data_IF_727544042955
#
_entry.id   IF_727544042955
#
_cell.length_a   1.000
_cell.length_b   1.000
_cell.length_c   1.000
_cell.angle_alpha   90.00
_cell.angle_beta   90.00
_cell.angle_gamma   90.00
#
_symmetry.space_group_name_H-M   'P 1'
#
loop_
_entity.id
_entity.type
_entity.pdbx_description
1 polymer ?
#
# COMPACT_ATOMS: atom_id res chain seq x y z
N UNK A 1 -6.24 31.76 -10.00
CA UNK A 1 -5.97 30.54 -10.99
C UNK A 1 -6.48 29.39 -10.90
N UNK A 2 -6.33 28.07 -10.01
CA UNK A 2 -6.97 26.94 -10.51
C UNK A 2 -8.43 27.06 -10.14
N UNK A 3 -9.16 27.57 -9.56
CA UNK A 3 -10.85 27.67 -9.87
C UNK A 3 -10.97 28.39 -11.17
N UNK A 4 -10.50 29.12 -11.44
CA UNK A 4 -10.91 30.41 -12.83
C UNK A 4 -10.30 28.84 -14.39
N UNK A 5 -9.49 28.35 -13.91
CA UNK A 5 -9.05 27.10 -14.93
C UNK A 5 -10.27 25.96 -15.21
N UNK A 6 -10.87 25.25 -13.55
CA UNK A 6 -11.71 24.77 -13.55
C UNK A 6 -13.11 24.98 -14.00
N UNK A 7 -13.62 26.28 -13.95
CA UNK A 7 -14.61 26.78 -14.53
C UNK A 7 -14.50 27.14 -16.05
N UNK A 8 -13.40 27.19 -16.90
CA UNK A 8 -13.03 27.35 -18.48
C UNK A 8 -13.21 25.60 -18.62
N UNK A 9 -12.91 25.28 -17.86
CA UNK A 9 -12.58 23.43 -18.52
C UNK A 9 -14.10 23.08 -18.55
N UNK A 10 -15.16 23.65 -17.15
CA UNK A 10 -16.49 22.95 -17.11
C UNK A 10 -17.61 23.76 -18.39
N UNK A 11 -17.07 24.76 -18.98
CA UNK A 11 -17.66 25.38 -20.01
C UNK A 11 -17.38 25.23 -21.30
N UNK A 12 -16.11 24.39 -20.84
CA UNK A 12 -15.38 24.01 -22.82
C UNK A 12 -15.92 23.05 -22.97
N UNK A 13 -15.82 21.97 -21.80
CA UNK A 13 -16.13 20.44 -21.85
C UNK A 13 -14.91 19.90 -21.73
N UNK A 14 -13.33 20.57 -21.54
CA UNK A 14 -11.89 20.06 -22.02
C UNK A 14 -11.09 19.53 -19.98
N UNK A 15 -11.39 18.17 -20.22
CA UNK A 15 -10.62 17.68 -18.81
C UNK A 15 -9.04 17.49 -19.22
N UNK A 16 -8.49 17.67 -19.82
CA UNK A 16 -6.93 17.07 -20.30
C UNK A 16 -6.29 17.89 -19.89
N UNK A 17 -4.79 17.74 -19.87
CA UNK A 17 -3.92 18.98 -19.53
C UNK A 17 -3.89 19.52 -20.57
N UNK A 18 -3.45 18.97 -22.12
CA UNK A 18 -3.27 19.91 -22.78
C UNK A 18 -4.27 20.55 -23.62
N UNK A 19 -5.48 20.52 -23.63
CA UNK A 19 -6.49 21.05 -24.03
C UNK A 19 -6.96 21.75 -23.42
N UNK A 20 -7.10 21.46 -21.91
CA UNK A 20 -7.05 22.68 -20.60
C UNK A 20 -6.07 24.06 -20.72
N UNK A 21 -4.60 23.19 -21.00
CA UNK A 21 -3.61 24.98 -21.16
C UNK A 21 -4.11 25.59 -22.29
N UNK A 22 -4.29 25.26 -23.67
CA UNK A 22 -4.71 25.87 -24.85
C UNK A 22 -5.63 26.94 -24.65
N UNK A 23 -6.55 26.77 -23.58
CA UNK A 23 -8.10 27.53 -23.37
C UNK A 23 -7.98 28.55 -22.30
N UNK A 24 -7.16 28.05 -21.49
CA UNK A 24 -6.89 28.45 -20.49
C UNK A 24 -5.60 29.81 -19.69
N UNK A 25 -4.73 29.03 -20.38
CA UNK A 25 -3.32 30.24 -20.84
C UNK A 25 -3.61 31.87 -20.33
N UNK A 26 -4.20 32.20 -21.84
CA UNK A 26 -4.24 33.20 -21.96
C UNK A 26 -4.94 33.97 -20.76
N UNK A 27 -6.14 32.99 -20.51
CA UNK A 27 -7.03 33.95 -19.27
C UNK A 27 -6.54 33.85 -18.02
N UNK A 28 -5.67 33.25 -17.84
CA UNK A 28 -4.61 33.47 -16.41
C UNK A 28 -3.55 34.21 -16.55
N UNK A 29 -3.38 35.15 -17.61
CA UNK A 29 -2.46 36.55 -17.71
C UNK A 29 -2.96 38.03 -16.40
N UNK A 30 -4.23 37.65 -16.23
CA UNK A 30 -4.74 38.44 -15.48
C UNK A 30 -4.55 38.43 -14.34
N UNK A 31 -3.43 37.50 -13.79
CA UNK A 31 -3.04 37.10 -12.33
C UNK A 31 -1.45 37.73 -12.08
N UNK A 32 -0.90 38.17 -13.04
CA UNK A 32 0.28 38.98 -13.05
C UNK A 32 1.74 37.79 -12.55
N UNK A 33 1.26 36.32 -12.86
CA UNK A 33 2.43 35.48 -11.89
C UNK A 33 2.82 35.20 -13.26
N UNK A 34 4.42 34.61 -12.85
CA UNK A 34 5.30 33.75 -13.42
C UNK A 34 4.27 32.38 -14.30
N UNK A 35 4.87 32.55 -15.53
CA UNK A 35 4.18 31.78 -16.50
C UNK A 35 4.16 30.25 -15.70
N UNK A 36 5.25 29.81 -15.06
CA UNK A 36 5.32 28.42 -14.63
C UNK A 36 4.24 28.53 -13.30
N UNK A 37 3.69 29.24 -12.73
CA UNK A 37 2.50 28.92 -11.73
C UNK A 37 1.07 28.96 -11.95
N UNK A 38 1.50 29.52 -13.29
CA UNK A 38 0.11 29.19 -14.11
C UNK A 38 -0.53 27.53 -14.77
N UNK A 39 0.60 27.62 -15.73
CA UNK A 39 0.88 25.65 -15.95
C UNK A 39 0.64 24.69 -14.42
N UNK A 40 0.86 25.19 -13.78
CA UNK A 40 0.91 24.50 -12.49
C UNK A 40 -0.66 24.37 -11.93
N UNK A 41 -1.33 25.65 -11.74
CA UNK A 41 -2.25 25.51 -11.52
C UNK A 41 -3.56 24.89 -12.53
N UNK A 42 -3.42 25.24 -13.74
CA UNK A 42 -3.74 24.18 -15.34
C UNK A 42 -3.83 22.87 -14.95
N UNK A 43 -2.72 22.39 -14.07
CA UNK A 43 -2.58 20.98 -14.01
C UNK A 43 -3.49 20.61 -13.14
N UNK A 44 -3.34 21.19 -11.53
CA UNK A 44 -4.13 20.88 -11.07
C UNK A 44 -5.56 21.17 -11.08
N UNK A 45 -6.24 21.67 -12.26
CA UNK A 45 -7.79 22.03 -12.29
C UNK A 45 -7.48 20.93 -13.56
N UNK A 46 -7.04 20.10 -14.02
CA UNK A 46 -7.40 18.89 -14.88
C UNK A 46 -7.21 18.09 -14.29
N UNK A 47 -6.39 17.71 -13.40
CA UNK A 47 -6.96 16.83 -12.01
C UNK A 47 -8.11 16.85 -11.63
N UNK A 48 -8.41 17.70 -11.09
CA UNK A 48 -9.82 18.30 -10.82
C UNK A 48 -10.90 17.85 -11.39
N UNK A 49 -11.11 18.34 -12.62
CA UNK A 49 -11.66 17.80 -13.72
C UNK A 49 -12.18 16.51 -14.21
N UNK A 50 -11.39 16.17 -14.24
CA UNK A 50 -10.97 14.23 -14.08
C UNK A 50 -11.70 13.77 -13.39
N UNK A 51 -11.55 13.77 -12.03
CA UNK A 51 -11.72 13.04 -10.99
C UNK A 51 -13.46 13.60 -10.86
N UNK A 52 -13.88 15.26 -11.01
CA UNK A 52 -15.61 15.37 -10.93
C UNK A 52 -16.11 14.81 -12.19
N UNK A 53 -15.39 14.23 -13.38
CA UNK A 53 -16.40 13.58 -14.32
C UNK A 53 -15.91 12.32 -14.09
N UNK A 54 -15.62 11.33 -13.60
CA UNK A 54 -15.32 9.80 -12.77
C UNK A 54 -16.55 10.07 -11.89
N UNK A 55 -16.63 10.93 -10.96
CA UNK A 55 -17.67 10.46 -10.44
C UNK A 55 -19.13 10.99 -10.73
N UNK A 56 -19.11 11.81 -11.34
CA UNK A 56 -20.61 12.26 -11.99
C UNK A 56 -21.20 11.01 -12.68
N UNK A 57 -20.82 10.48 -13.08
CA UNK A 57 -21.05 8.98 -13.96
C UNK A 57 -21.51 8.47 -12.73
N UNK A 58 -21.43 8.19 -11.72
CA UNK A 58 -21.78 7.36 -10.62
C UNK A 58 -23.07 7.84 -9.57
N UNK A 59 -22.57 9.43 -9.41
CA UNK A 59 -23.06 9.91 -8.18
C UNK A 59 -23.65 11.68 -8.94
N UNK A 60 -24.92 11.82 -8.50
CA UNK A 60 -25.10 13.52 -8.60
C UNK A 60 -24.04 13.90 -7.20
N UNK A 61 -23.19 14.91 -8.17
CA UNK A 61 -21.81 15.64 -7.41
C UNK A 61 -22.07 17.15 -8.15
N UNK A 62 -21.77 18.25 -7.22
CA UNK A 62 -21.62 19.44 -6.82
C UNK A 62 -20.52 20.14 -7.80
N UNK A 63 -20.64 21.31 -8.61
CA UNK A 63 -19.14 21.94 -9.06
C UNK A 63 -18.07 21.76 -8.33
N UNK A 64 -17.33 20.97 -8.68
CA UNK A 64 -15.80 21.43 -8.05
C UNK A 64 -15.29 22.83 -7.96
N UNK A 65 -14.54 22.85 -7.24
CA UNK A 65 -14.09 23.86 -6.26
C UNK A 65 -13.03 23.73 -5.21
N UNK A 66 -11.72 24.54 -5.78
CA UNK A 66 -10.79 24.10 -4.24
C UNK A 66 -11.35 25.69 -3.55
N UNK A 67 -11.22 24.85 -2.66
CA UNK A 67 -11.79 25.66 -1.12
C UNK A 67 -9.80 26.26 -0.59
N UNK A 68 -9.33 25.56 -0.57
CA UNK A 68 -8.09 25.59 0.37
C UNK A 68 -7.17 25.99 -0.26
N UNK A 69 -6.47 26.98 0.08
CA UNK A 69 -4.79 27.83 -0.71
C UNK A 69 -3.49 26.77 -0.31
N UNK A 70 -3.31 26.89 -1.96
CA UNK A 70 -2.01 26.13 -1.77
C UNK A 70 -1.41 26.18 -3.32
N UNK A 71 -0.12 26.37 -3.38
CA UNK A 71 0.56 26.42 -4.12
C UNK A 71 1.38 24.98 -4.78
N UNK A 72 0.94 24.85 -5.46
CA UNK A 72 1.84 23.53 -6.69
C UNK A 72 2.44 23.95 -7.49
N UNK A 73 4.17 23.32 -7.09
CA UNK A 73 5.43 23.77 -7.51
C UNK A 73 5.61 22.61 -8.61
N UNK A 74 6.03 22.01 -9.93
CA UNK A 74 6.46 21.59 -10.59
C UNK A 74 7.52 21.84 -11.41
N UNK A 75 8.46 22.94 -11.92
CA UNK A 75 9.41 23.35 -12.56
C UNK A 75 10.54 24.10 -11.50
N UNK A 76 11.49 23.95 -11.91
CA UNK A 76 12.81 24.87 -10.84
C UNK A 76 12.50 24.68 -9.68
N UNK A 77 12.27 23.48 -9.25
CA UNK A 77 12.85 23.25 -8.10
C UNK A 77 14.02 22.99 -7.78
N UNK A 78 14.78 23.99 -6.82
CA UNK A 78 16.22 23.58 -6.74
C UNK A 78 16.52 23.90 -5.30
N UNK A 79 17.01 23.33 -4.30
CA UNK A 79 17.34 23.37 -2.87
C UNK A 79 18.81 23.66 -2.78
N UNK A 80 19.04 24.79 -2.41
CA UNK A 80 20.82 25.51 -2.26
C UNK A 80 20.14 26.13 -0.96
N UNK A 81 21.84 25.92 -0.49
CA UNK A 81 22.28 26.82 0.65
C UNK A 81 20.72 26.10 1.90
N UNK A 82 20.54 24.87 2.05
CA UNK A 82 19.63 23.87 2.66
C UNK A 82 18.38 24.19 2.65
N UNK A 83 17.66 25.43 1.76
CA UNK A 83 16.65 26.14 1.67
C UNK A 83 15.88 25.38 0.42
N UNK A 84 14.45 25.22 0.21
CA UNK A 84 13.93 25.31 -0.83
C UNK A 84 13.45 26.35 -1.23
N UNK A 85 14.26 26.60 -2.67
CA UNK A 85 13.90 27.75 -3.60
C UNK A 85 12.90 27.41 -4.26
N UNK A 86 12.03 28.64 -4.39
CA UNK A 86 10.63 28.44 -5.28
C UNK A 86 10.66 29.71 -6.58
N UNK A 87 10.26 30.01 -7.45
CA UNK A 87 9.93 30.85 -8.31
C UNK A 87 9.59 32.26 -8.03
N UNK A 88 10.50 33.33 -8.61
CA UNK A 88 9.83 34.42 -7.60
C UNK A 88 10.41 35.37 -6.02
N UNK A 89 11.86 34.48 -5.97
CA UNK A 89 12.66 34.83 -4.91
C UNK A 89 12.39 34.08 -3.19
N UNK A 90 11.11 33.15 -3.24
CA UNK A 90 10.78 32.34 -1.81
C UNK A 90 12.26 31.54 -1.80
N UNK A 91 12.35 31.93 -0.61
CA UNK A 91 12.61 30.57 -0.06
C UNK A 91 12.36 30.13 1.41
N UNK A 92 12.44 28.44 1.75
CA UNK A 92 12.05 28.20 2.14
C UNK A 92 13.09 27.21 3.46
N UNK A 93 13.40 27.64 4.97
CA UNK A 93 14.34 26.89 5.51
C UNK A 93 13.80 24.59 5.72
N UNK A 94 15.04 24.23 5.08
CA UNK A 94 14.43 22.49 4.90
C UNK A 94 15.19 21.76 6.87
N UNK A 95 14.95 21.79 7.52
CA UNK A 95 15.20 20.46 8.45
C UNK A 95 16.08 19.91 8.30
N UNK A 96 17.14 19.54 9.14
CA UNK A 96 18.41 18.32 8.93
C UNK A 96 17.45 17.19 8.00
N UNK A 97 16.58 16.01 8.80
CA UNK A 97 16.27 15.35 8.63
C UNK A 97 15.60 15.28 6.84
N UNK A 98 15.19 16.13 6.51
CA UNK A 98 14.60 16.57 5.20
C UNK A 98 15.70 16.37 4.48
N UNK A 99 16.67 17.29 4.68
CA UNK A 99 18.15 17.16 3.29
C UNK A 99 18.95 15.93 3.86
N UNK A 100 18.94 15.23 5.08
CA UNK A 100 19.52 13.92 4.87
C UNK A 100 18.51 13.29 3.99
N UNK A 101 17.67 13.07 3.51
CA UNK A 101 16.82 12.12 2.45
C UNK A 101 16.78 12.61 0.97
N UNK A 102 17.12 14.05 1.02
CA UNK A 102 16.99 14.35 -0.18
C UNK A 102 18.58 14.20 -0.88
N UNK A 103 19.79 14.28 -0.01
CA UNK A 103 20.90 14.30 -0.33
C UNK A 103 21.40 12.91 -0.46
N UNK A 104 20.26 11.85 -0.50
CA UNK A 104 20.74 10.33 -0.92
C UNK A 104 20.57 10.38 -2.03
N UNK A 105 21.82 9.23 -2.70
CA UNK A 105 21.87 8.80 -3.75
C UNK A 105 20.74 8.30 -4.80
N UNK A 106 20.69 9.09 -5.81
CA UNK A 106 19.75 8.08 -6.67
C UNK A 106 18.19 9.45 -6.74
N UNK A 107 18.39 10.26 -5.51
CA UNK A 107 16.71 11.45 -5.44
C UNK A 107 17.03 12.11 -6.41
N UNK A 108 15.86 12.71 -7.16
CA UNK A 108 15.49 13.68 -7.64
C UNK A 108 13.95 14.15 -7.42
N UNK A 109 14.20 15.12 -7.41
CA UNK A 109 13.21 15.95 -6.71
C UNK A 109 12.31 16.12 -8.17
N UNK A 110 10.67 16.33 -7.56
CA UNK A 110 9.58 16.36 -8.50
C UNK A 110 8.97 17.35 -8.27
N UNK A 111 7.90 17.52 -7.63
CA UNK A 111 6.95 18.57 -7.07
C UNK A 111 7.23 19.24 -5.50
N UNK A 112 6.95 20.29 -5.46
CA UNK A 112 6.52 20.95 -4.00
C UNK A 112 4.83 21.13 -3.88
N UNK A 113 4.38 20.65 -3.00
CA UNK A 113 2.97 21.64 -2.44
C UNK A 113 2.85 21.76 -1.27
N UNK A 114 2.92 23.76 -1.35
CA UNK A 114 2.87 24.43 0.02
C UNK A 114 1.63 24.90 0.33
N UNK A 115 0.82 24.68 1.51
CA UNK A 115 -0.24 25.31 2.03
C UNK A 115 0.09 26.13 3.30
N UNK A 116 -1.12 26.70 3.84
CA UNK A 116 -0.50 27.46 4.95
C UNK A 116 -0.29 26.84 5.87
N UNK A 117 0.00 25.82 6.45
CA UNK A 117 0.91 25.59 7.31
C UNK A 117 1.55 24.00 6.90
N UNK A 118 2.14 23.92 5.88
CA UNK A 118 3.26 23.26 5.35
C UNK A 118 3.84 23.34 4.32
N UNK A 119 4.79 22.34 3.82
CA UNK A 119 5.42 22.32 2.59
C UNK A 119 5.80 20.89 2.36
N UNK A 120 5.39 20.24 1.30
CA UNK A 120 5.31 18.72 0.69
C UNK A 120 6.13 18.43 -0.29
N UNK A 121 7.47 18.20 -0.09
CA UNK A 121 8.20 18.34 -0.78
C UNK A 121 8.39 16.30 -1.70
N UNK A 122 8.13 16.10 -2.85
CA UNK A 122 8.19 14.67 -3.59
C UNK A 122 8.69 15.17 -4.67
N UNK A 123 9.48 13.42 -4.20
CA UNK A 123 10.84 13.27 -5.16
C UNK A 123 10.90 11.47 -5.02
N UNK A 124 11.66 11.41 -6.64
CA UNK A 124 11.35 9.33 -6.58
C UNK A 124 13.04 10.04 -6.43
N UNK A 125 13.33 8.04 -6.14
CA UNK A 125 14.79 7.52 -6.32
C UNK A 125 14.51 6.62 -7.36
N UNK A 126 15.68 6.53 -8.22
CA UNK A 126 16.54 5.74 -8.84
C UNK A 126 17.43 4.78 -8.02
N UNK A 127 16.22 3.48 -8.18
CA UNK A 127 17.21 2.20 -7.42
C UNK A 127 17.46 1.03 -8.12
N UNK A 128 18.76 0.88 -8.14
CA UNK A 128 19.30 -0.19 -8.23
C UNK A 128 18.95 -1.70 -7.89
N UNK A 129 18.95 -2.52 -8.79
CA UNK A 129 18.45 -3.79 -8.11
C UNK A 129 19.04 -4.50 -7.07
N UNK A 130 18.86 -5.13 -6.41
CA UNK A 130 19.63 -5.61 -5.49
C UNK A 130 19.81 -7.68 -6.30
N UNK A 131 20.89 -7.98 -6.05
CA UNK A 131 21.04 -9.59 -6.47
C UNK A 131 20.67 -10.06 -5.44
N UNK A 132 19.42 -11.06 -5.33
CA UNK A 132 19.25 -11.78 -4.61
C UNK A 132 19.50 -12.80 -4.65
N UNK A 133 19.98 -13.48 -3.21
CA UNK A 133 20.58 -15.01 -3.53
C UNK A 133 18.92 -16.06 -3.28
N UNK A 134 18.01 -15.78 -2.84
CA UNK A 134 17.10 -16.42 -2.19
C UNK A 134 15.68 -15.74 -2.68
N UNK A 135 14.52 -16.05 -1.88
CA UNK A 135 13.32 -15.39 -1.50
C UNK A 135 12.66 -15.49 -0.34
N UNK A 136 11.94 -14.52 0.17
CA UNK A 136 10.75 -14.48 1.23
C UNK A 136 9.76 -14.63 0.93
N UNK A 137 8.80 -15.88 1.39
CA UNK A 137 7.41 -16.14 1.41
C UNK A 137 6.76 -15.53 2.16
N UNK A 138 6.03 -14.96 1.94
CA UNK A 138 5.07 -13.75 2.84
C UNK A 138 3.37 -14.39 2.60
N UNK A 139 2.93 -15.14 3.64
CA UNK A 139 1.17 -15.03 3.85
C UNK A 139 0.77 -14.03 5.03
N UNK A 140 -0.38 -13.59 4.23
CA UNK A 140 -0.88 -12.82 5.29
C UNK A 140 -2.37 -13.26 5.48
N UNK A 141 -2.53 -13.89 6.68
CA UNK A 141 -3.88 -13.93 7.49
C UNK A 141 -4.13 -13.27 8.49
N UNK A 142 -5.42 -13.70 8.55
CA UNK A 142 -6.65 -13.03 9.95
C UNK A 142 -5.38 -12.58 11.11
N UNK A 143 -5.23 -11.56 11.84
CA UNK A 143 -4.28 -10.86 12.75
C UNK A 143 -2.70 -11.68 12.50
N UNK A 144 -2.10 -12.23 11.56
CA UNK A 144 -0.83 -12.32 11.57
C UNK A 144 -0.17 -11.84 10.25
N UNK A 145 0.91 -11.78 10.05
CA UNK A 145 1.74 -12.30 8.95
C UNK A 145 2.87 -12.93 9.38
N UNK A 146 3.14 -13.90 8.50
CA UNK A 146 4.06 -15.30 8.61
C UNK A 146 4.90 -15.05 7.50
N UNK A 147 6.20 -15.02 7.74
CA UNK A 147 7.37 -14.75 6.34
C UNK A 147 7.82 -16.24 6.61
N UNK A 148 8.43 -16.89 5.22
CA UNK A 148 9.52 -17.75 5.56
C UNK A 148 10.71 -17.44 4.57
N UNK A 149 12.25 -17.54 4.76
CA UNK A 149 12.72 -17.53 3.84
C UNK A 149 13.32 -18.71 3.43
N UNK A 150 14.39 -18.51 2.13
CA UNK A 150 14.73 -20.22 1.82
C UNK A 150 15.68 -20.43 2.41
N UNK A 151 16.13 -19.92 3.29
CA UNK A 151 17.29 -19.93 4.74
C UNK A 151 16.76 -20.83 5.70
N UNK A 152 15.53 -20.82 5.71
CA UNK A 152 14.50 -21.80 6.66
C UNK A 152 14.35 -20.85 8.18
N UNK A 153 14.55 -19.50 7.63
CA UNK A 153 13.84 -18.65 8.96
C UNK A 153 12.78 -18.50 8.99
N UNK A 154 12.06 -17.90 9.76
CA UNK A 154 10.34 -18.02 10.27
C UNK A 154 10.14 -16.94 10.99
N UNK A 155 9.72 -16.04 10.26
CA UNK A 155 9.22 -14.46 10.66
C UNK A 155 7.68 -14.28 11.05
N UNK A 156 7.07 -14.54 12.20
CA UNK A 156 6.13 -14.21 12.70
C UNK A 156 5.19 -13.09 13.46
N UNK A 157 4.67 -11.73 12.86
CA UNK A 157 4.22 -10.81 12.92
C UNK A 157 3.05 -10.64 13.76
N UNK A 158 3.00 -10.57 14.90
CA UNK A 158 1.00 -10.44 15.44
C UNK A 158 0.62 -8.96 15.22
N UNK A 159 -0.38 -8.79 14.47
CA UNK A 159 -1.14 -7.62 14.26
C UNK A 159 -2.47 -7.98 14.57
N UNK A 160 -3.29 -8.98 15.86
CA UNK A 160 -4.42 -9.21 16.58
C UNK A 160 -4.70 -7.66 16.82
N UNK A 161 -3.80 -7.01 17.26
CA UNK A 161 -4.16 -4.96 17.76
C UNK A 161 -4.71 -4.58 16.78
N UNK A 162 -4.70 -4.93 15.51
CA UNK A 162 -5.56 -4.27 14.82
C UNK A 162 -6.76 -4.49 14.29
N UNK A 163 -6.86 -5.81 14.30
CA UNK A 163 -8.66 -6.06 14.42
C UNK A 163 -9.16 -5.46 15.85
N UNK A 164 -8.46 -5.42 17.01
CA UNK A 164 -8.86 -5.35 17.96
C UNK A 164 -9.40 -3.30 18.30
N UNK A 165 -8.57 -3.07 17.57
CA UNK A 165 -8.54 -1.36 17.35
C UNK A 165 -9.90 -0.90 16.69
N UNK A 166 -10.15 -1.60 15.31
CA UNK A 166 -11.18 -1.66 14.03
C UNK A 166 -12.55 -2.41 14.78
N UNK A 167 -12.68 -3.26 15.65
CA UNK A 167 -13.46 -3.63 16.29
C UNK A 167 -14.10 -2.47 16.97
N UNK A 168 -13.49 -1.75 18.10
CA UNK A 168 -13.43 -1.01 18.87
C UNK A 168 -14.19 0.24 18.50
N UNK A 169 -13.21 0.76 17.33
CA UNK A 169 -13.91 1.82 16.70
C UNK A 169 -15.25 2.31 15.96
N UNK A 170 -15.40 0.21 15.59
CA UNK A 170 -16.67 0.15 15.11
C UNK A 170 -17.77 0.35 16.18
N UNK A 171 -17.65 -0.68 17.01
CA UNK A 171 -18.61 -0.33 18.45
C UNK A 171 -19.03 0.99 18.68
N UNK A 172 -17.93 2.30 19.07
CA UNK A 172 -17.73 3.26 19.47
C UNK A 172 -19.21 4.00 18.14
N UNK A 173 -18.64 3.87 17.05
CA UNK A 173 -19.03 4.59 15.71
C UNK A 173 -20.65 3.96 16.45
N UNK A 174 -20.66 3.25 16.39
CA UNK A 174 -22.51 2.21 16.27
C UNK A 174 -22.64 2.59 17.81
N UNK A 175 -23.11 2.77 18.46
CA UNK A 175 -23.31 3.67 19.80
C UNK A 175 -23.68 4.65 19.96
N UNK A 176 -23.41 5.18 18.83
CA UNK A 176 -23.54 6.99 18.61
C UNK A 176 -25.09 7.24 17.84
N UNK A 177 -26.19 7.18 18.59
CA UNK A 177 -27.34 6.92 17.64
C UNK A 177 -28.19 8.09 17.63
N UNK A 178 -27.49 9.61 17.52
CA UNK A 178 -28.41 10.89 17.18
C UNK A 178 -29.14 10.80 16.08
N UNK A 179 -30.17 11.32 15.72
CA UNK A 179 -30.60 11.58 14.85
C UNK A 179 -30.30 12.94 14.09
N UNK A 180 -29.18 13.18 14.23
CA UNK A 180 -28.45 14.31 13.12
C UNK A 180 -26.99 13.38 12.34
N UNK A 181 -27.12 13.62 10.94
CA UNK A 181 -25.97 13.01 10.17
C UNK A 181 -24.82 13.70 9.52
N UNK A 182 -25.40 14.97 10.12
CA UNK A 182 -24.10 16.30 9.93
C UNK A 182 -23.10 15.30 11.72
N UNK A 183 -23.73 15.62 12.48
CA UNK A 183 -22.86 14.98 13.75
C UNK A 183 -22.47 13.71 13.62
N UNK A 184 -23.35 12.84 13.04
CA UNK A 184 -22.95 11.46 13.15
C UNK A 184 -21.61 11.31 12.00
N UNK A 185 -21.82 11.93 11.02
CA UNK A 185 -20.73 11.95 10.29
C UNK A 185 -19.45 12.41 10.37
N UNK A 186 -18.96 13.49 11.77
CA UNK A 186 -18.46 13.68 11.97
C UNK A 186 -17.52 13.25 13.04
N UNK A 187 -18.43 12.84 14.14
CA UNK A 187 -17.82 11.25 14.72
C UNK A 187 -17.58 10.04 14.31
N UNK A 188 -17.84 9.15 12.99
CA UNK A 188 -17.39 8.74 11.98
C UNK A 188 -16.05 9.11 11.58
N UNK A 189 -15.83 10.38 11.10
CA UNK A 189 -15.08 11.23 10.98
C UNK A 189 -13.90 11.19 11.78
N UNK A 190 -13.84 11.73 12.88
CA UNK A 190 -12.94 11.23 14.21
C UNK A 190 -12.53 10.26 14.51
N UNK A 191 -13.38 9.39 14.99
CA UNK A 191 -13.04 7.52 14.77
C UNK A 191 -12.12 6.49 14.17
N UNK A 192 -12.77 7.17 12.62
CA UNK A 192 -12.33 6.89 11.35
C UNK A 192 -10.55 7.43 11.11
N UNK A 193 -10.61 8.66 11.20
CA UNK A 193 -8.79 9.03 11.72
C UNK A 193 -8.03 8.38 12.81
N UNK A 194 -9.19 8.20 14.01
CA UNK A 194 -8.29 7.70 14.81
C UNK A 194 -7.78 5.81 14.40
N UNK A 195 -9.06 5.12 14.46
CA UNK A 195 -8.61 3.79 13.78
C UNK A 195 -7.50 3.63 12.77
N UNK A 196 -7.70 4.81 11.62
CA UNK A 196 -6.69 4.52 10.35
C UNK A 196 -5.03 4.79 11.32
N UNK A 197 -4.82 5.89 12.07
CA UNK A 197 -3.59 6.26 12.30
C UNK A 197 -2.84 5.53 13.12
N UNK A 198 -3.82 4.41 14.17
CA UNK A 198 -2.85 3.69 14.48
C UNK A 198 -2.96 2.45 13.91
N UNK A 199 -3.54 1.78 13.19
CA UNK A 199 -3.71 0.59 12.33
C UNK A 199 -2.59 0.74 11.07
N UNK A 200 -2.27 1.95 10.50
CA UNK A 200 -1.62 2.17 9.88
C UNK A 200 -0.15 2.15 10.11
N UNK A 201 0.11 2.33 11.68
CA UNK A 201 1.15 2.48 11.75
C UNK A 201 1.55 1.77 12.28
N UNK A 202 0.79 0.17 13.03
CA UNK A 202 1.08 -1.30 13.19
C UNK A 202 1.77 -1.62 11.66
N UNK A 203 0.94 -1.74 10.46
CA UNK A 203 1.04 -2.27 9.09
C UNK A 203 2.71 -1.13 8.55
N UNK A 204 2.82 0.06 9.29
CA UNK A 204 3.86 -0.02 8.70
C UNK A 204 5.45 0.14 9.34
N UNK A 205 5.05 -0.45 10.63
CA UNK A 205 6.53 -1.07 11.43
C UNK A 205 6.51 -2.92 11.07
N UNK A 206 5.13 -3.39 10.93
CA UNK A 206 5.47 -4.55 10.57
C UNK A 206 6.00 -4.83 9.45
N UNK A 207 5.90 -4.30 7.96
CA UNK A 207 6.08 -4.27 6.52
C UNK A 207 7.27 -3.57 6.31
N UNK A 208 7.82 -2.42 7.72
CA UNK A 208 9.16 -2.38 7.57
C UNK A 208 10.30 -3.02 7.86
N UNK A 209 10.02 -3.84 8.81
CA UNK A 209 10.43 -5.70 9.45
C UNK A 209 10.86 -6.08 8.33
N UNK A 210 9.91 -6.53 7.91
CA UNK A 210 9.90 -7.91 6.72
C UNK A 210 10.36 -6.85 5.62
N UNK A 211 10.40 -5.96 4.91
CA UNK A 211 11.19 -5.36 4.33
C UNK A 211 12.72 -5.49 4.19
N UNK A 212 12.99 -4.68 5.24
CA UNK A 212 14.44 -4.43 6.12
C UNK A 212 15.18 -5.88 5.98
N UNK A 213 14.39 -7.36 7.26
CA UNK A 213 15.01 -8.40 6.73
C UNK A 213 15.24 -8.82 5.17
N UNK A 214 14.28 -8.72 4.43
CA UNK A 214 14.36 -9.33 3.14
C UNK A 214 15.51 -8.61 2.57
N UNK A 215 15.92 -7.50 2.95
CA UNK A 215 17.07 -6.61 2.26
C UNK A 215 17.95 -6.91 2.92
N UNK A 216 18.46 -7.08 3.85
CA UNK A 216 19.79 -7.97 4.61
C UNK A 216 20.35 -9.04 4.49
N UNK A 217 18.82 -9.75 3.90
CA UNK A 217 19.38 -10.97 3.92
C UNK A 217 19.27 -11.29 2.10
N UNK A 218 19.28 -10.38 1.64
CA UNK A 218 19.43 -10.33 -0.56
C UNK A 218 18.28 -11.29 -0.66
N UNK A 219 17.02 -10.72 -0.45
CA UNK A 219 15.42 -11.65 -0.68
C UNK A 219 14.54 -11.18 -1.28
N UNK A 220 14.47 -11.21 -2.60
CA UNK A 220 13.17 -11.42 -3.14
C UNK A 220 11.69 -11.59 -2.68
N UNK A 221 10.77 -10.82 -2.86
CA UNK A 221 9.81 -11.15 -1.72
C UNK A 221 8.48 -12.48 -2.67
N UNK A 222 7.53 -12.85 -2.22
CA UNK A 222 6.25 -13.68 -3.12
C UNK A 222 5.74 -13.74 -2.19
N UNK A 223 4.45 -12.98 -2.47
CA UNK A 223 2.72 -12.49 -2.32
C UNK A 223 2.11 -13.38 -2.96
N UNK A 224 1.02 -14.30 -1.94
CA UNK A 224 -0.01 -14.61 -2.89
C UNK A 224 -0.83 -12.92 -3.57
N UNK A 225 -1.41 -13.56 -4.80
CA UNK A 225 -2.37 -12.64 -5.54
C UNK A 225 -4.05 -13.00 -5.09
N UNK A 226 -4.00 -12.02 -3.82
CA UNK A 226 -5.33 -12.02 -3.05
C UNK A 226 -6.63 -11.51 -3.77
N UNK A 227 -7.23 -11.67 -5.02
CA UNK A 227 -8.06 -10.97 -5.30
C UNK A 227 -9.54 -11.13 -4.98
N UNK A 228 -10.35 -9.96 -4.98
CA UNK A 228 -11.85 -10.47 -4.65
C UNK A 228 -11.75 -10.91 -3.38
N UNK A 229 -10.96 -11.29 -2.23
CA UNK A 229 -11.27 -11.97 -1.21
C UNK A 229 -12.72 -11.72 0.03
N UNK A 230 -13.23 -10.04 -0.30
CA UNK A 230 -14.45 -9.82 0.38
C UNK A 230 -15.72 -10.17 -0.45
N UNK A 231 -15.45 -10.69 -1.19
CA UNK A 231 -16.65 -11.08 -2.38
C UNK A 231 -17.10 -13.00 -1.55
N UNK A 232 -16.26 -13.40 -0.89
CA UNK A 232 -16.35 -14.34 0.00
C UNK A 232 -16.84 -14.39 0.86
N UNK A 233 -17.05 -12.92 2.00
CA UNK A 233 -17.20 -12.62 2.88
C UNK A 233 -18.92 -11.41 3.13
N UNK A 234 -19.60 -11.69 1.65
CA UNK A 234 -20.41 -10.59 1.96
C UNK A 234 -21.87 -11.35 2.68
N UNK A 235 -22.70 -10.69 3.08
CA UNK A 235 -24.15 -11.01 3.39
C UNK A 235 -24.56 -12.09 2.38
N UNK A 236 -25.01 -13.10 3.15
CA UNK A 236 -25.62 -14.47 2.29
C UNK A 236 -24.48 -15.71 2.00
N UNK A 237 -23.38 -15.20 2.83
CA UNK A 237 -21.87 -16.63 2.45
C UNK A 237 -22.63 -17.93 3.42
N UNK A 238 -23.34 -17.95 4.33
CA UNK A 238 -23.51 -18.43 5.33
C UNK A 238 -22.76 -18.34 6.81
N UNK A 239 -21.66 -16.93 6.74
CA UNK A 239 -20.71 -16.59 7.56
C UNK A 239 -21.53 -15.85 8.95
N UNK A 240 -20.85 -16.08 9.74
CA UNK A 240 -21.59 -15.65 10.85
C UNK A 240 -21.36 -14.09 10.84
N UNK A 241 -22.45 -12.83 11.34
CA UNK A 241 -22.03 -11.70 10.81
C UNK A 241 -20.76 -11.00 11.62
N UNK A 242 -20.30 -11.10 12.78
CA UNK A 242 -19.30 -11.03 13.83
C UNK A 242 -17.76 -11.40 12.88
N UNK A 243 -17.63 -12.73 11.85
CA UNK A 243 -16.42 -13.60 11.23
C UNK A 243 -16.44 -12.54 9.82
N UNK A 244 -17.93 -12.07 9.38
CA UNK A 244 -17.72 -11.37 7.67
C UNK A 244 -17.40 -10.49 8.20
N UNK A 245 -17.20 -9.30 9.68
CA UNK A 245 -17.21 -8.37 10.04
C UNK A 245 -16.04 -7.89 9.91
N UNK A 246 -14.83 -9.25 11.15
CA UNK A 246 -13.33 -9.06 10.90
C UNK A 246 -12.93 -9.30 9.87
N UNK A 247 -13.08 -10.09 8.93
CA UNK A 247 -12.28 -10.22 7.93
C UNK A 247 -12.64 -9.37 6.54
N UNK A 248 -13.56 -8.67 6.67
CA UNK A 248 -13.54 -7.27 6.07
C UNK A 248 -13.05 -6.29 6.57
N UNK A 249 -12.38 -6.17 7.49
CA UNK A 249 -12.16 -4.99 8.40
C UNK A 249 -10.50 -5.28 8.34
N UNK A 250 -9.81 -6.30 7.80
CA UNK A 250 -8.62 -7.08 7.57
C UNK A 250 -8.19 -5.97 6.28
N UNK A 251 -6.50 -5.25 6.99
CA UNK A 251 -6.11 -4.56 5.24
C UNK A 251 -5.18 -5.55 4.87
N UNK A 252 -5.63 -6.60 4.23
CA UNK A 252 -4.62 -7.21 3.16
C UNK A 252 -4.01 -6.43 2.26
N UNK A 253 -4.57 -5.86 1.53
CA UNK A 253 -4.63 -5.06 -0.01
C UNK A 253 -3.06 -3.51 0.48
N UNK A 254 -3.54 -3.58 2.29
CA UNK A 254 -2.58 -2.26 2.28
C UNK A 254 -1.89 -2.39 3.03
N UNK A 255 -1.80 -3.83 3.67
CA UNK A 255 -0.36 -4.58 3.98
C UNK A 255 0.72 -5.29 2.47
N UNK A 256 0.00 -5.52 1.40
CA UNK A 256 0.49 -5.76 -0.14
C UNK A 256 1.57 -4.66 -0.45
N UNK A 257 0.38 -3.32 -0.63
CA UNK A 257 0.77 -1.94 -1.10
C UNK A 257 1.88 -1.44 -0.47
N UNK A 258 1.96 -1.49 1.31
CA UNK A 258 2.93 -1.11 1.90
C UNK A 258 4.39 -2.34 1.69
N UNK A 259 4.65 -3.65 1.71
CA UNK A 259 5.55 -4.72 1.38
C UNK A 259 5.94 -3.94 -0.28
N UNK A 260 4.69 -3.62 -1.45
CA UNK A 260 5.83 -3.82 -2.43
C UNK A 260 6.22 -2.77 -2.71
N UNK A 261 5.73 -1.44 -1.95
CA UNK A 261 6.48 -0.19 -2.04
C UNK A 261 7.98 0.26 -1.56
N UNK A 262 7.86 -0.24 -0.53
CA UNK A 262 8.69 -0.47 0.47
C UNK A 262 10.23 -1.47 -0.22
N UNK A 263 9.86 -2.48 -0.82
CA UNK A 263 10.56 -3.78 -1.69
C UNK A 263 11.07 -2.98 -2.59
N UNK A 264 10.09 -2.30 -3.12
CA UNK A 264 10.90 -1.27 -4.55
C UNK A 264 11.98 -0.42 -4.39
N UNK A 265 11.15 0.55 -3.47
CA UNK A 265 12.31 1.79 -2.53
C UNK A 265 13.69 1.19 -2.24
N UNK A 266 13.97 -0.28 -2.20
CA UNK A 266 15.21 -1.38 -1.48
C UNK A 266 15.30 -1.66 -2.96
N UNK A 267 15.20 -1.89 -4.28
CA UNK A 267 15.27 -2.18 -5.32
C UNK A 267 14.85 -3.84 -5.27
N UNK A 268 14.19 -4.01 -4.16
CA UNK A 268 13.83 -5.66 -3.98
C UNK A 268 12.41 -6.12 -4.89
N UNK A 269 12.55 -7.16 -6.02
CA UNK A 269 11.11 -7.44 -6.45
C UNK A 269 10.21 -7.95 -5.58
N UNK A 270 9.18 -7.65 -6.18
CA UNK A 270 8.29 -9.15 -5.91
C UNK A 270 7.44 -9.42 -6.76
N UNK A 271 7.32 -10.78 -6.47
CA UNK A 271 6.38 -11.99 -7.40
C UNK A 271 5.44 -12.48 -6.52
N UNK A 272 4.35 -12.15 -7.40
CA UNK A 272 2.99 -12.51 -6.85
C UNK A 272 2.18 -14.20 -7.56
N UNK A 273 2.57 -15.05 -6.38
CA UNK A 273 2.01 -16.40 -7.19
C UNK A 273 0.46 -16.61 -7.00
N UNK A 274 -0.03 -17.55 -7.43
CA UNK A 274 -1.27 -18.37 -6.93
C UNK A 274 -1.88 -18.45 -5.51
N UNK A 275 -2.74 -18.03 -5.39
CA UNK A 275 -3.13 -18.49 -3.72
C UNK A 275 -3.87 -20.18 -3.97
N UNK A 276 -4.21 -20.59 -4.89
CA UNK A 276 -4.91 -21.78 -4.74
C UNK A 276 -3.93 -22.73 -3.99
N UNK A 277 -4.36 -23.85 -2.88
CA UNK A 277 -3.72 -24.70 -2.64
C UNK A 277 -1.98 -24.56 -1.51
N UNK A 278 -2.13 -23.21 -1.01
CA UNK A 278 -1.03 -22.88 -0.56
C UNK A 278 -1.26 -23.39 0.92
N UNK A 279 -1.94 -23.94 1.43
CA UNK A 279 -2.57 -24.09 2.96
C UNK A 279 -2.84 -25.70 3.14
N UNK A 280 -3.03 -26.30 2.42
CA UNK A 280 -3.69 -27.70 2.24
C UNK A 280 -2.55 -29.29 2.07
N UNK A 281 -1.62 -28.58 0.88
CA UNK A 281 -0.28 -29.17 0.82
C UNK A 281 0.57 -29.20 1.59
N UNK A 282 1.59 -30.35 1.75
CA UNK A 282 2.78 -30.06 2.76
C UNK A 282 4.00 -29.25 2.08
N UNK A 283 4.43 -28.93 3.01
CA UNK A 283 6.02 -27.80 2.31
C UNK A 283 7.31 -28.51 2.27
N UNK A 284 7.21 -29.90 2.52
CA UNK A 284 8.04 -31.08 2.43
C UNK A 284 7.70 -31.73 1.31
N UNK A 285 6.79 -32.58 1.37
CA UNK A 285 6.91 -34.02 0.44
C UNK A 285 5.32 -33.38 -0.46
N UNK A 286 4.44 -32.17 -0.39
CA UNK A 286 3.40 -32.08 -1.35
C UNK A 286 2.28 -32.55 -1.50
N UNK A 287 2.39 -33.56 -0.24
CA UNK A 287 1.04 -34.60 0.17
C UNK A 287 -0.13 -33.63 0.93
N UNK A 288 -1.26 -34.62 0.56
CA UNK A 288 -2.58 -33.52 1.68
C UNK A 288 -1.93 -33.44 3.21
N UNK A 289 -2.55 -32.41 3.66
CA UNK A 289 -2.35 -32.26 5.15
C UNK A 289 -3.79 -32.15 5.79
N UNK A 290 -3.39 -33.00 6.91
CA UNK A 290 -4.91 -32.82 7.86
C UNK A 290 -4.54 -32.13 8.95
N UNK A 291 -5.58 -31.45 9.27
CA UNK A 291 -5.54 -30.98 11.13
C UNK A 291 -5.42 -31.83 11.98
N UNK A 292 -4.24 -31.71 12.82
CA UNK A 292 -3.96 -32.13 13.64
C UNK A 292 -5.15 -32.22 14.67
N UNK A 293 -5.28 -33.88 15.41
CA UNK A 293 -6.24 -33.54 16.45
C UNK A 293 -6.08 -32.27 17.61
N UNK A 294 -5.26 -32.49 18.23
CA UNK A 294 -4.60 -31.50 19.12
C UNK A 294 -4.45 -30.05 19.13
N UNK A 295 -4.89 -29.86 17.49
CA UNK A 295 -4.59 -27.77 17.41
C UNK A 295 -5.56 -27.65 16.04
N UNK A 296 -6.16 -26.45 15.59
CA UNK A 296 -6.61 -26.28 14.51
C UNK A 296 -5.62 -25.41 14.00
N UNK A 297 -4.94 -25.23 14.89
CA UNK A 297 -3.60 -24.37 13.71
C UNK A 297 -2.26 -25.25 13.58
N UNK A 298 -2.36 -26.88 13.99
CA UNK A 298 -1.24 -27.79 13.88
C UNK A 298 -1.91 -28.42 12.30
N UNK A 299 -1.26 -28.54 11.75
CA UNK A 299 -1.01 -29.35 9.94
C UNK A 299 -0.05 -30.63 10.73
N UNK A 300 -0.70 -31.90 10.52
CA UNK A 300 -0.25 -33.15 10.19
C UNK A 300 -0.32 -33.43 8.54
N UNK A 301 0.93 -33.76 8.12
CA UNK A 301 1.31 -35.12 6.99
C UNK A 301 1.48 -36.37 7.32
N UNK A 302 0.40 -37.33 6.78
CA UNK A 302 0.59 -38.53 6.86
C UNK A 302 1.66 -39.77 5.99
N UNK A 303 2.18 -39.29 5.05
CA UNK A 303 3.07 -39.35 3.87
C UNK A 303 4.81 -39.03 4.42
N UNK A 304 4.75 -38.01 5.21
CA UNK A 304 6.18 -37.71 5.23
C UNK A 304 6.03 -37.50 7.76
N UNK A 305 4.97 -37.85 7.65
CA UNK A 305 5.40 -37.15 9.43
C UNK A 305 5.43 -36.03 9.72
N UNK A 306 5.18 -34.80 9.04
CA UNK A 306 5.27 -33.55 9.01
C UNK A 306 4.50 -32.94 10.37
N UNK A 307 4.81 -32.45 11.60
CA UNK A 307 4.08 -31.48 12.07
C UNK A 307 4.44 -29.98 12.18
N UNK A 308 2.93 -29.27 11.79
CA UNK A 308 3.60 -27.79 10.98
C UNK A 308 2.84 -27.20 11.42
N UNK A 309 2.92 -25.54 11.74
CA UNK A 309 1.98 -24.19 12.21
C UNK A 309 1.38 -24.03 10.42
N UNK A 310 0.33 -23.98 10.70
CA UNK A 310 -0.68 -23.64 9.06
C UNK A 310 -0.35 -22.26 8.65
N UNK A 311 -0.07 -21.34 9.23
CA UNK A 311 0.43 -20.24 8.53
C UNK A 311 2.25 -20.11 7.94
N UNK A 312 2.74 -21.18 8.91
CA UNK A 312 4.21 -20.85 8.17
C UNK A 312 4.29 -22.14 7.36
N UNK A 313 3.69 -23.28 7.27
CA UNK A 313 3.48 -24.21 5.97
C UNK A 313 2.79 -23.07 4.41
N UNK A 314 2.15 -22.49 5.05
CA UNK A 314 1.14 -21.48 4.02
C UNK A 314 2.38 -20.39 3.30
N UNK A 315 3.54 -19.83 4.05
CA UNK A 315 4.41 -19.16 3.73
C UNK A 315 5.51 -19.99 3.20
N UNK A 316 5.35 -21.38 3.60
CA UNK A 316 6.92 -21.69 2.82
C UNK A 316 6.59 -22.51 1.29
N UNK A 317 4.95 -22.62 1.15
CA UNK A 317 4.29 -22.94 -0.07
C UNK A 317 4.27 -21.71 -1.10
N UNK A 318 3.93 -20.58 -0.70
CA UNK A 318 4.01 -19.53 -1.59
C UNK A 318 5.43 -19.25 -1.67
N UNK A 319 6.64 -19.47 -0.66
CA UNK A 319 8.30 -19.53 -1.50
C UNK A 319 8.18 -20.87 -2.71
N UNK A 320 7.70 -21.99 -2.04
CA UNK A 320 7.87 -23.08 -3.04
C UNK A 320 7.50 -22.55 -4.50
N UNK A 321 6.13 -21.75 -4.63
CA UNK A 321 5.57 -21.62 -5.91
C UNK A 321 6.41 -20.30 -6.90
N UNK A 322 7.15 -19.80 -5.67
CA UNK A 322 7.78 -18.91 -6.25
C UNK A 322 9.26 -18.96 -6.79
N UNK A 323 9.66 -20.18 -6.00
CA UNK A 323 11.38 -20.17 -6.27
C UNK A 323 11.29 -21.77 -6.75
N UNK A 324 10.39 -22.94 -6.65
CA UNK A 324 10.68 -24.37 -6.82
C UNK A 324 11.33 -25.25 -5.74
N UNK A 325 11.50 -24.41 -4.53
CA UNK A 325 12.54 -24.75 -3.24
C UNK A 325 11.12 -25.27 -2.39
N UNK A 326 11.28 -26.78 -2.03
CA UNK A 326 10.79 -27.52 -0.84
C UNK A 326 11.91 -27.44 0.20
N UNK A 327 11.40 -27.33 1.21
CA UNK A 327 11.64 -27.52 2.25
C UNK A 327 12.19 -28.96 3.00
N UNK A 328 13.35 -29.24 2.73
CA UNK A 328 13.18 -31.05 3.41
C UNK A 328 13.71 -30.72 5.25
N UNK A 329 13.66 -31.63 5.81
CA UNK A 329 14.46 -31.79 7.41
C UNK A 329 15.69 -31.64 6.87
N UNK A 330 15.95 -30.86 8.16
CA UNK A 330 17.91 -30.70 7.72
C UNK A 330 18.61 -32.10 7.62
N UNK A 331 19.01 -32.48 5.92
CA UNK A 331 19.41 -33.06 5.56
C UNK A 331 20.21 -32.87 4.53
N UNK A 332 21.85 -33.05 4.28
CA UNK A 332 22.80 -32.76 3.56
C UNK A 332 22.16 -32.27 1.60
N UNK A 333 22.16 -31.53 1.18
CA UNK A 333 21.94 -31.83 -0.19
C UNK A 333 22.74 -32.67 -1.38
N UNK A 334 21.37 -33.73 -1.31
CA UNK A 334 21.67 -35.44 -2.00
C UNK A 334 20.37 -35.43 -2.98
N UNK A 335 20.44 -34.91 -4.27
CA UNK A 335 19.12 -35.38 -5.08
C UNK A 335 18.24 -34.40 -5.63
N UNK A 336 18.05 -33.46 -6.20
CA UNK A 336 17.14 -33.14 -7.45
C UNK A 336 17.54 -34.29 -8.27
N UNK A 337 15.96 -34.78 -9.00
CA UNK A 337 15.42 -35.28 -10.36
C UNK A 337 15.65 -36.58 -10.19
N UNK A 338 14.44 -37.36 -9.56
CA UNK A 338 13.86 -38.31 -10.39
C UNK A 338 12.45 -38.22 -10.76
N UNK A 339 11.88 -38.36 -11.99
CA UNK A 339 10.98 -38.73 -12.26
C UNK A 339 9.49 -38.26 -12.98
N UNK A 340 9.21 -37.46 -13.89
CA UNK A 340 7.94 -37.51 -14.48
C UNK A 340 7.38 -38.93 -15.12
N UNK A 341 6.92 -39.83 -14.74
CA UNK A 341 5.91 -40.92 -15.60
C UNK A 341 5.30 -40.01 -16.64
N UNK A 342 5.60 -40.60 -17.70
CA UNK A 342 4.47 -40.25 -19.05
C UNK A 342 3.22 -40.03 -19.26
#
# INVERSE_FOLDING_TARGET
MVNLSTTIGLETGRTSLKSLCLVSYHRLKIFETPSKYRLCAISRAAGILKNYRNLSKKHSVGTPYCRRPSLIICYDLKIKNNELNLPGGFHIPLNNYTLNVLKQPGIRLRSATLTVSRVCISFSKETSKVNCEGMLGIDRNLNNITAADSFGKIIVNDLSKVTVIKSASRRTIARFKRNDSRIRRQIARKYGRIQTNRTQWLVHNVSKKIVGHAKTSRLNIALENIKHIRRLYRKGSGQGHYYRARLNSWPFYEVERQISYKASWEGLSVVHVSPRGTTRKCSICGDHLAFSKQSSRMLGCSSCGNLVDRDVNAARNILYKAAGLRFGPKGLSIEAVKGNPS
#
